data_IF_550559089702
#
_entry.id   IF_550559089702
#
_cell.length_a   1.000
_cell.length_b   1.000
_cell.length_c   1.000
_cell.angle_alpha   90.00
_cell.angle_beta   90.00
_cell.angle_gamma   90.00
#
_symmetry.space_group_name_H-M   'P 1'
#
loop_
_entity.id
_entity.type
_entity.pdbx_description
1 polymer ?
#
# COMPACT_ATOMS: atom_id res chain seq x y z
N UNK A 1 12.06 -36.12 -3.77
CA UNK A 1 10.72 -36.44 -2.94
C UNK A 1 10.05 -35.10 -3.25
N UNK A 2 9.20 -35.99 -4.72
CA UNK A 2 8.38 -35.50 -5.54
C UNK A 2 6.96 -34.98 -5.06
N UNK A 3 6.29 -33.42 -5.13
CA UNK A 3 5.10 -33.27 -4.71
C UNK A 3 3.63 -34.17 -5.89
N UNK A 4 2.62 -34.58 -5.01
CA UNK A 4 1.82 -35.50 -5.57
C UNK A 4 0.76 -34.60 -6.50
N UNK A 5 -0.01 -35.04 -7.37
CA UNK A 5 -0.67 -34.67 -8.83
C UNK A 5 -1.85 -34.22 -8.10
N UNK A 6 -2.65 -32.77 -9.07
CA UNK A 6 -4.16 -32.86 -9.29
C UNK A 6 -4.67 -33.35 -9.16
N UNK A 7 -5.82 -33.87 -8.99
CA UNK A 7 -6.95 -34.59 -9.66
C UNK A 7 -7.72 -33.65 -10.11
N UNK A 8 -8.11 -33.93 -11.71
CA UNK A 8 -9.01 -33.54 -12.43
C UNK A 8 -10.45 -34.89 -12.61
N UNK A 9 -11.58 -34.20 -13.52
CA UNK A 9 -12.16 -35.30 -13.83
C UNK A 9 -13.60 -35.56 -12.62
N UNK A 10 -15.04 -35.15 -12.71
CA UNK A 10 -15.66 -35.37 -14.02
C UNK A 10 -17.13 -35.14 -13.59
N UNK A 11 -18.07 -34.93 -14.40
CA UNK A 11 -19.47 -34.92 -14.21
C UNK A 11 -20.38 -34.30 -13.91
N UNK A 12 -21.37 -33.77 -14.46
CA UNK A 12 -22.15 -34.35 -15.53
C UNK A 12 -23.71 -33.67 -16.69
N UNK A 13 -23.70 -33.72 -16.99
CA UNK A 13 -25.31 -33.27 -17.70
C UNK A 13 -26.40 -34.19 -17.13
N UNK A 14 -27.44 -33.64 -17.31
CA UNK A 14 -28.43 -34.50 -16.79
C UNK A 14 -29.66 -33.34 -17.90
N UNK A 15 -30.25 -34.29 -18.81
CA UNK A 15 -31.44 -33.93 -19.77
C UNK A 15 -32.32 -34.34 -19.39
N UNK A 16 -33.53 -33.60 -19.79
CA UNK A 16 -35.30 -33.94 -20.12
C UNK A 16 -36.42 -33.99 -19.57
N UNK A 17 -37.53 -33.07 -20.23
CA UNK A 17 -38.92 -33.09 -20.42
C UNK A 17 -39.27 -32.41 -21.28
N UNK A 18 -39.87 -32.39 -22.21
CA UNK A 18 -40.81 -32.68 -23.00
C UNK A 18 -42.38 -32.46 -22.73
N UNK A 19 -43.15 -32.20 -24.08
CA UNK A 19 -44.40 -32.15 -24.00
C UNK A 19 -45.42 -30.77 -23.28
N UNK A 20 -45.48 -29.28 -24.30
CA UNK A 20 -46.39 -29.87 -25.55
C UNK A 20 -47.48 -28.62 -25.66
N UNK A 21 -47.92 -28.49 -26.92
CA UNK A 21 -49.04 -27.80 -27.27
C UNK A 21 -48.23 -26.60 -28.20
N UNK A 22 -49.19 -26.41 -29.70
CA UNK A 22 -49.52 -25.61 -30.35
C UNK A 22 -51.27 -26.14 -30.75
N UNK A 23 -52.13 -24.84 -31.27
CA UNK A 23 -51.79 -23.94 -32.44
C UNK A 23 -52.22 -22.29 -31.83
N UNK A 24 -51.22 -21.30 -32.64
CA UNK A 24 -51.57 -20.98 -33.55
C UNK A 24 -52.48 -19.70 -33.83
N UNK A 25 -52.28 -18.47 -34.23
CA UNK A 25 -52.67 -17.02 -34.62
C UNK A 25 -52.45 -16.02 -34.06
N UNK A 26 -51.33 -15.27 -34.07
CA UNK A 26 -51.37 -13.86 -34.73
C UNK A 26 -50.03 -13.34 -35.34
N UNK A 27 -50.26 -11.99 -36.41
CA UNK A 27 -49.07 -11.69 -37.05
C UNK A 27 -49.18 -10.51 -36.82
N UNK A 28 -47.58 -10.03 -35.94
CA UNK A 28 -47.31 -8.25 -35.80
C UNK A 28 -46.18 -8.46 -34.91
N UNK A 29 -44.98 -7.65 -35.47
CA UNK A 29 -44.22 -6.59 -35.32
C UNK A 29 -42.62 -7.29 -34.88
N UNK A 30 -41.73 -7.37 -35.67
CA UNK A 30 -40.54 -6.31 -35.74
C UNK A 30 -39.33 -7.42 -34.73
N UNK A 31 -38.71 -8.08 -36.10
CA UNK A 31 -37.45 -7.93 -35.13
C UNK A 31 -36.76 -6.86 -34.62
N UNK A 32 -36.11 -6.52 -33.65
CA UNK A 32 -35.26 -5.88 -33.23
C UNK A 32 -34.40 -6.52 -32.42
N UNK A 33 -33.73 -6.48 -32.90
CA UNK A 33 -31.88 -6.99 -32.99
C UNK A 33 -31.51 -6.72 -31.73
N UNK A 34 -31.39 -7.82 -30.67
CA UNK A 34 -30.43 -7.61 -29.19
C UNK A 34 -29.08 -7.89 -29.23
N UNK A 35 -28.50 -6.91 -28.94
CA UNK A 35 -26.68 -7.20 -28.99
C UNK A 35 -26.59 -8.26 -27.78
N UNK A 36 -25.60 -9.48 -27.65
CA UNK A 36 -25.38 -10.43 -26.73
C UNK A 36 -24.95 -9.56 -25.17
N UNK A 37 -25.63 -10.21 -24.41
CA UNK A 37 -25.13 -9.27 -23.02
C UNK A 37 -23.80 -9.26 -22.73
N UNK A 38 -22.73 -8.07 -22.77
CA UNK A 38 -21.68 -7.62 -22.47
C UNK A 38 -21.24 -9.08 -20.41
N UNK A 39 -19.76 -9.92 -20.91
CA UNK A 39 -19.97 -10.32 -19.68
C UNK A 39 -19.66 -9.07 -18.52
N UNK A 40 -20.74 -9.03 -17.36
CA UNK A 40 -20.39 -8.06 -16.12
C UNK A 40 -19.23 -7.97 -15.93
N UNK A 41 -18.62 -6.94 -15.73
CA UNK A 41 -16.93 -7.07 -15.24
C UNK A 41 -17.14 -7.42 -13.85
N UNK A 42 -16.33 -8.74 -13.48
CA UNK A 42 -16.13 -8.72 -11.73
C UNK A 42 -15.39 -7.69 -11.10
N UNK A 43 -16.00 -7.09 -10.01
CA UNK A 43 -15.54 -6.37 -9.02
C UNK A 43 -14.20 -6.45 -8.92
N UNK A 44 -13.00 -5.56 -9.06
CA UNK A 44 -11.64 -5.64 -8.49
C UNK A 44 -11.62 -6.36 -7.45
N UNK A 45 -10.57 -7.34 -7.16
CA UNK A 45 -9.60 -8.23 -5.82
C UNK A 45 -9.39 -7.10 -5.52
N UNK A 46 -9.76 -7.45 -4.39
CA UNK A 46 -8.95 -6.23 -3.19
C UNK A 46 -7.42 -6.24 -3.10
N UNK A 47 -6.58 -4.75 -3.72
CA UNK A 47 -5.19 -5.22 -3.45
C UNK A 47 -5.00 -5.61 -1.54
N UNK A 48 -4.03 -6.68 -1.86
CA UNK A 48 -3.45 -7.06 -0.65
C UNK A 48 -2.88 -6.07 0.30
N UNK A 49 -2.31 -5.74 1.72
CA UNK A 49 -2.03 -4.66 2.15
C UNK A 49 -0.93 -4.25 2.14
N UNK A 50 -1.05 -3.25 1.71
CA UNK A 50 0.71 -2.76 1.89
C UNK A 50 1.42 -2.93 2.39
N UNK A 51 2.93 -2.81 1.67
CA UNK A 51 4.10 -2.77 2.49
C UNK A 51 4.21 -2.39 3.41
N UNK A 52 4.71 -2.23 4.98
CA UNK A 52 4.67 -1.78 5.67
C UNK A 52 4.81 -0.23 5.82
N UNK A 53 3.71 0.86 5.44
CA UNK A 53 3.75 2.05 5.34
C UNK A 53 4.35 2.88 6.11
N UNK A 54 5.32 3.49 5.22
CA UNK A 54 6.02 4.47 5.36
C UNK A 54 5.22 5.56 5.98
N UNK A 55 4.96 5.90 7.23
CA UNK A 55 4.35 6.79 8.06
C UNK A 55 5.17 8.26 7.64
N UNK A 56 4.56 9.48 7.53
CA UNK A 56 4.73 11.15 7.07
C UNK A 56 4.29 11.60 8.79
N UNK A 57 5.49 12.32 9.23
CA UNK A 57 5.63 13.05 10.36
C UNK A 57 6.09 14.31 9.36
N UNK A 58 5.97 15.48 10.16
CA UNK A 58 6.18 16.70 10.14
C UNK A 58 7.08 17.74 11.16
N UNK A 59 8.10 17.81 11.49
CA UNK A 59 8.67 18.56 12.29
C UNK A 59 8.67 19.96 11.95
N UNK A 60 8.19 20.84 13.61
CA UNK A 60 8.23 22.36 13.55
C UNK A 60 9.45 22.47 14.25
N UNK A 61 10.35 23.72 13.81
CA UNK A 61 11.91 24.03 14.22
C UNK A 61 11.61 25.67 14.57
N UNK A 62 12.17 25.99 15.39
CA UNK A 62 12.43 27.51 15.53
C UNK A 62 13.36 27.79 14.45
N UNK A 63 13.49 29.20 13.46
CA UNK A 63 14.25 29.80 12.42
C UNK A 63 15.67 28.73 13.44
N UNK A 64 16.40 29.28 13.85
CA UNK A 64 17.45 29.35 14.81
C UNK A 64 18.27 27.17 14.46
N UNK A 65 16.80 26.90 15.08
CA UNK A 65 17.45 25.46 14.93
C UNK A 65 16.80 24.61 13.67
N UNK A 66 16.32 25.53 12.75
CA UNK A 66 16.14 25.19 11.09
C UNK A 66 17.53 25.36 10.79
N UNK A 67 18.07 26.69 10.99
CA UNK A 67 19.89 26.86 10.38
C UNK A 67 20.34 25.95 10.82
N UNK A 68 20.57 25.88 12.44
CA UNK A 68 21.66 24.28 12.54
C UNK A 68 21.51 23.22 12.04
N UNK A 69 20.33 23.08 11.50
CA UNK A 69 20.04 21.37 10.53
C UNK A 69 20.64 21.33 9.25
N UNK A 70 20.35 23.02 8.93
CA UNK A 70 21.13 23.27 7.43
C UNK A 70 22.97 22.80 7.28
N UNK A 71 23.39 24.11 8.77
CA UNK A 71 24.60 23.70 8.33
C UNK A 71 25.18 22.32 8.81
N UNK A 72 24.27 21.47 9.70
CA UNK A 72 24.97 20.56 9.79
C UNK A 72 24.70 19.62 9.11
N UNK A 73 23.64 19.60 8.13
CA UNK A 73 23.67 18.69 6.94
C UNK A 73 24.98 19.20 5.58
N UNK A 74 24.98 20.48 5.42
CA UNK A 74 26.17 20.98 5.19
C UNK A 74 27.75 20.35 5.21
N UNK A 75 27.61 20.46 6.57
CA UNK A 75 28.56 19.88 6.96
C UNK A 75 29.53 18.40 6.75
N UNK A 76 28.14 17.34 7.19
CA UNK A 76 28.31 16.16 6.67
C UNK A 76 28.00 15.96 5.36
N UNK A 77 27.69 16.82 4.35
CA UNK A 77 27.55 16.42 3.26
C UNK A 77 29.49 16.52 2.73
N UNK A 78 30.25 17.76 2.88
CA UNK A 78 31.48 18.10 3.00
C UNK A 78 32.34 16.96 3.07
N UNK A 79 32.01 16.09 4.22
CA UNK A 79 32.72 15.16 4.87
C UNK A 79 32.44 14.11 4.43
N UNK A 80 31.62 13.43 3.92
CA UNK A 80 30.82 12.31 3.31
C UNK A 80 31.13 12.42 1.41
N UNK A 81 30.98 13.52 1.17
CA UNK A 81 30.83 13.62 -0.40
C UNK A 81 29.40 13.10 -0.62
N UNK A 82 28.87 13.18 -0.08
CA UNK A 82 27.06 12.68 -0.77
C UNK A 82 26.16 14.23 -0.19
N UNK A 83 25.02 14.08 -0.92
CA UNK A 83 24.24 15.21 -0.51
C UNK A 83 23.09 13.96 0.52
N UNK A 84 23.24 14.45 1.57
CA UNK A 84 21.99 14.28 3.32
C UNK A 84 21.05 15.16 3.24
N UNK A 85 20.32 14.33 3.02
CA UNK A 85 18.62 14.42 3.15
C UNK A 85 17.77 14.76 3.91
N UNK A 86 17.09 15.64 4.71
CA UNK A 86 16.70 16.09 5.90
C UNK A 86 16.22 14.98 6.72
N UNK A 87 15.34 13.75 6.11
CA UNK A 87 14.65 12.79 6.38
C UNK A 87 15.79 12.03 7.01
N UNK A 88 17.11 11.72 6.03
CA UNK A 88 18.30 10.43 6.37
C UNK A 88 18.92 11.46 7.73
N UNK A 89 19.00 12.31 7.88
CA UNK A 89 18.94 13.24 9.33
C UNK A 89 18.10 12.57 10.51
N UNK A 90 17.31 12.73 10.18
CA UNK A 90 16.14 12.23 11.09
C UNK A 90 16.17 10.48 11.61
N UNK A 91 16.66 9.95 10.65
CA UNK A 91 16.99 8.01 10.70
C UNK A 91 17.81 7.86 11.20
N UNK A 92 19.32 8.35 10.88
CA UNK A 92 20.56 7.90 11.02
C UNK A 92 20.26 8.79 13.11
N UNK A 93 20.02 9.44 13.98
CA UNK A 93 19.57 10.15 14.80
C UNK A 93 18.83 8.69 15.46
N UNK A 94 17.54 8.65 14.95
CA UNK A 94 16.64 7.32 15.62
C UNK A 94 17.33 6.16 15.47
N UNK A 95 18.32 5.80 14.51
CA UNK A 95 19.16 4.14 14.74
C UNK A 95 20.63 4.30 15.81
N UNK A 96 21.43 5.57 15.63
CA UNK A 96 22.02 5.94 16.74
C UNK A 96 21.77 6.13 18.31
N UNK A 97 20.47 6.48 18.29
CA UNK A 97 19.96 6.79 20.10
C UNK A 97 19.21 5.19 19.87
N UNK A 98 18.70 4.53 19.29
CA UNK A 98 18.29 3.20 19.40
C UNK A 98 19.38 2.04 20.08
N UNK A 99 20.76 2.39 19.41
CA UNK A 99 22.21 1.25 19.97
C UNK A 99 22.71 2.42 20.85
N UNK A 100 22.68 2.97 20.77
CA UNK A 100 23.38 4.25 22.11
C UNK A 100 22.98 4.68 23.65
N UNK A 101 22.89 3.82 24.59
CA UNK A 101 22.25 4.55 25.71
C UNK A 101 22.90 5.28 26.58
N UNK A 102 24.05 6.28 26.34
CA UNK A 102 24.31 7.11 26.84
C UNK A 102 23.63 8.38 26.06
N UNK A 103 23.20 7.84 24.37
CA UNK A 103 22.93 9.08 23.74
C UNK A 103 21.31 9.38 23.68
N UNK A 104 20.84 8.31 24.63
CA UNK A 104 19.34 8.36 24.75
C UNK A 104 19.17 9.38 26.32
N UNK A 105 20.23 8.88 27.18
CA UNK A 105 20.38 9.92 28.05
C UNK A 105 20.48 11.00 28.12
N UNK A 106 21.21 11.87 27.15
CA UNK A 106 21.60 13.00 26.79
C UNK A 106 20.08 13.59 26.32
N UNK A 107 19.32 12.62 25.19
CA UNK A 107 18.34 13.45 24.72
C UNK A 107 17.51 13.81 26.11
N UNK A 108 16.94 13.09 26.32
CA UNK A 108 15.67 12.75 27.59
C UNK A 108 16.53 13.81 28.87
N UNK A 109 17.61 13.92 28.76
CA UNK A 109 18.14 15.46 29.33
C UNK A 109 18.01 16.82 29.25
N UNK A 110 17.85 16.96 27.76
CA UNK A 110 17.74 17.89 27.07
C UNK A 110 16.63 18.29 26.65
N UNK A 111 15.48 17.11 26.07
CA UNK A 111 14.01 17.34 26.09
C UNK A 111 13.84 18.32 27.88
N UNK A 112 13.76 17.04 28.76
CA UNK A 112 13.42 17.53 30.09
C UNK A 112 14.16 19.55 30.49
N UNK A 113 15.28 19.95 29.70
CA UNK A 113 15.34 21.36 29.66
C UNK A 113 14.82 22.15 29.15
N UNK A 114 14.39 21.69 28.12
CA UNK A 114 13.29 22.47 26.74
C UNK A 114 11.90 22.42 27.63
N UNK A 115 11.55 21.72 28.05
CA UNK A 115 10.21 21.42 28.72
C UNK A 115 10.25 22.08 30.28
N UNK A 116 11.15 22.53 30.67
CA UNK A 116 10.69 23.69 32.04
C UNK A 116 11.41 24.55 31.50
N UNK A 117 12.25 25.13 30.66
CA UNK A 117 12.00 26.54 30.41
C UNK A 117 11.20 27.61 30.13
#
# INVERSE_FOLDING_TARGET
MTPPPRRASAAKEAMTRVAGGRPAADPGSQSADLPPPEPAALPPEPKAPANPGRSKFTLLLSESDAIMWDELAMMLRRETGHRVEKAAFVRALVYLAAEDADLRRQVGEEIARDTTA
#
